data_IF_323822449760
#
_entry.id   IF_323822449760
#
_cell.length_a   1.000
_cell.length_b   1.000
_cell.length_c   1.000
_cell.angle_alpha   90.00
_cell.angle_beta   90.00
_cell.angle_gamma   90.00
#
_symmetry.space_group_name_H-M   'P 1'
#
loop_
_entity.id
_entity.type
_entity.pdbx_description
1 polymer ?
#
# COMPACT_ATOMS: atom_id res chain seq x y z
N UNK A 1 25.10 4.58 -12.19
CA UNK A 1 24.36 3.91 -10.92
C UNK A 1 23.97 1.90 -11.87
N UNK A 2 23.57 0.89 -11.32
CA UNK A 2 23.02 0.13 -11.65
C UNK A 2 21.66 0.10 -11.57
N UNK A 3 20.71 -0.62 -12.47
CA UNK A 3 19.66 -0.60 -12.61
C UNK A 3 18.62 -1.29 -11.54
N UNK A 4 18.27 -0.36 -10.20
CA UNK A 4 17.23 -0.46 -8.94
C UNK A 4 16.40 -1.51 -9.34
N UNK A 5 15.43 -2.50 -8.99
CA UNK A 5 14.22 -3.05 -8.84
C UNK A 5 13.88 -3.12 -7.74
N UNK A 6 12.62 -1.90 -7.62
CA UNK A 6 12.02 -1.93 -6.01
C UNK A 6 10.71 -2.32 -5.86
N UNK A 7 10.98 -3.12 -4.71
CA UNK A 7 9.26 -3.47 -4.37
C UNK A 7 8.64 -2.64 -3.69
N UNK A 8 7.06 -2.33 -3.89
CA UNK A 8 6.71 -1.26 -2.85
C UNK A 8 5.46 -1.99 -2.60
N UNK A 9 5.43 -2.59 -0.82
CA UNK A 9 4.07 -2.76 0.08
C UNK A 9 3.59 -2.03 0.77
N UNK A 10 2.77 -2.32 1.53
CA UNK A 10 1.96 -1.97 2.67
C UNK A 10 0.31 -2.18 2.71
N UNK A 11 0.44 -1.48 4.25
CA UNK A 11 -1.58 -1.61 4.59
C UNK A 11 -2.02 -1.59 2.74
N UNK A 12 -3.19 -1.87 3.04
CA UNK A 12 -3.49 -1.16 2.14
C UNK A 12 -4.52 -0.43 2.78
N UNK A 13 -4.74 0.75 1.34
CA UNK A 13 -4.43 2.34 2.07
C UNK A 13 -4.32 3.13 3.18
N UNK A 14 -2.85 2.73 3.04
CA UNK A 14 -1.87 3.66 3.23
C UNK A 14 -1.18 4.41 3.36
N UNK A 15 -1.35 4.51 2.06
CA UNK A 15 -0.74 6.14 1.32
C UNK A 15 0.39 5.25 0.31
N UNK A 16 0.20 3.68 0.30
CA UNK A 16 1.01 3.23 -0.91
C UNK A 16 1.13 3.68 -2.00
N UNK A 17 -0.49 4.32 -2.76
CA UNK A 17 -0.59 4.61 -3.80
C UNK A 17 -0.12 6.02 -4.26
N UNK A 18 0.00 6.76 -3.28
CA UNK A 18 0.30 8.15 -3.41
C UNK A 18 2.21 7.96 -3.06
N UNK A 19 2.72 7.11 -2.57
CA UNK A 19 4.32 6.83 -2.71
C UNK A 19 4.76 6.27 -3.55
N UNK A 20 3.61 5.23 -4.02
CA UNK A 20 4.49 5.05 -5.87
C UNK A 20 4.01 6.01 -6.55
N UNK A 21 3.19 6.96 -6.74
CA UNK A 21 2.97 8.28 -7.76
C UNK A 21 4.32 9.15 -7.56
N UNK A 22 4.55 9.37 -6.17
CA UNK A 22 5.78 10.23 -5.86
C UNK A 22 7.30 10.06 -6.26
N UNK A 23 7.19 8.06 -6.27
CA UNK A 23 8.93 7.68 -6.65
C UNK A 23 8.55 8.17 -8.17
N UNK A 24 7.33 7.58 -8.75
CA UNK A 24 6.99 7.58 -10.16
C UNK A 24 7.52 9.11 -10.63
N UNK A 25 7.61 10.14 -9.94
CA UNK A 25 8.06 11.40 -9.84
C UNK A 25 9.70 11.64 -10.22
N UNK A 26 10.49 10.75 -9.26
CA UNK A 26 11.85 10.76 -8.55
C UNK A 26 12.43 10.97 -10.41
N UNK A 27 13.60 11.37 -10.75
CA UNK A 27 14.40 11.49 -11.81
C UNK A 27 14.61 10.34 -12.21
N UNK A 28 14.94 9.65 -13.43
CA UNK A 28 15.46 8.29 -14.04
C UNK A 28 14.94 7.16 -13.32
N UNK A 29 13.37 7.07 -13.14
CA UNK A 29 12.31 6.37 -12.22
C UNK A 29 11.07 6.14 -12.57
N UNK A 30 10.47 4.97 -13.15
CA UNK A 30 9.05 4.30 -13.06
C UNK A 30 8.66 3.80 -12.47
N UNK A 31 7.50 4.01 -11.70
CA UNK A 31 6.49 3.84 -10.41
C UNK A 31 5.40 2.81 -11.20
N UNK A 32 4.69 1.68 -10.93
CA UNK A 32 4.00 0.76 -11.62
C UNK A 32 2.89 0.71 -10.62
N UNK A 33 1.57 0.95 -10.55
CA UNK A 33 0.43 0.81 -9.38
C UNK A 33 0.06 -0.67 -10.00
N UNK A 34 0.01 -1.79 -9.07
CA UNK A 34 -0.31 -2.82 -8.82
C UNK A 34 -0.75 -3.31 -10.50
N UNK A 35 -0.04 -3.57 -11.18
CA UNK A 35 0.26 -3.86 -12.53
C UNK A 35 0.27 -5.15 -13.21
N UNK A 36 0.00 -6.03 -12.11
CA UNK A 36 0.21 -7.76 -12.40
C UNK A 36 -1.47 -8.28 -11.75
N UNK A 37 -1.65 -8.86 -12.71
CA UNK A 37 -2.87 -9.68 -12.12
C UNK A 37 -2.12 -10.66 -11.44
N UNK A 38 -2.57 -10.12 -9.47
CA UNK A 38 -2.32 -11.22 -8.50
C UNK A 38 -3.26 -12.38 -8.35
N UNK A 39 -3.77 -12.27 -9.07
CA UNK A 39 -4.67 -13.52 -8.59
C UNK A 39 -4.51 -14.86 -9.64
N UNK A 40 -3.69 -14.52 -10.91
CA UNK A 40 -2.73 -15.69 -11.89
C UNK A 40 -1.69 -16.28 -10.86
N UNK A 41 -1.32 -15.42 -10.03
CA UNK A 41 0.02 -16.04 -9.44
C UNK A 41 0.22 -17.34 -9.16
N UNK A 42 0.88 -18.46 -8.99
CA UNK A 42 0.71 -19.81 -8.60
C UNK A 42 0.64 -19.53 -7.05
N UNK A 43 0.05 -20.68 -6.81
CA UNK A 43 -0.07 -20.87 -4.56
C UNK A 43 1.24 -21.16 -4.79
N UNK A 44 2.17 -22.13 -5.65
CA UNK A 44 3.67 -22.55 -5.41
C UNK A 44 4.24 -21.18 -5.13
N UNK A 45 5.05 -20.83 -3.39
CA UNK A 45 5.49 -20.13 -3.36
C UNK A 45 6.99 -19.23 -4.24
N UNK A 46 7.56 -20.33 -4.54
CA UNK A 46 9.05 -19.92 -5.46
C UNK A 46 8.84 -20.04 -7.02
N UNK A 47 7.51 -20.68 -7.49
CA UNK A 47 6.80 -20.16 -8.84
C UNK A 47 6.59 -17.99 -9.09
N UNK A 48 5.54 -17.98 -7.55
CA UNK A 48 5.04 -16.75 -7.52
C UNK A 48 6.00 -15.74 -7.82
N UNK A 49 7.13 -15.92 -7.16
CA UNK A 49 8.71 -15.13 -7.29
C UNK A 49 9.34 -14.86 -8.72
N UNK A 50 8.98 -16.35 -8.76
CA UNK A 50 9.97 -16.74 -10.73
C UNK A 50 8.69 -15.32 -11.38
N UNK A 51 7.59 -15.28 -11.30
CA UNK A 51 5.99 -14.53 -11.95
C UNK A 51 6.58 -13.32 -11.90
N UNK A 52 7.11 -12.84 -10.36
CA UNK A 52 7.40 -11.77 -10.14
C UNK A 52 8.68 -10.75 -10.66
N UNK A 53 9.58 -11.65 -10.47
CA UNK A 53 11.20 -11.67 -11.28
C UNK A 53 10.91 -11.11 -12.89
N UNK A 54 9.84 -12.17 -13.30
CA UNK A 54 9.91 -11.44 -14.74
C UNK A 54 8.95 -11.10 -15.20
N UNK A 55 7.55 -10.61 -14.31
CA UNK A 55 7.30 -8.81 -14.62
C UNK A 55 8.25 -7.74 -14.58
N UNK A 56 8.94 -7.69 -13.78
CA UNK A 56 9.98 -6.61 -13.36
C UNK A 56 10.84 -6.65 -14.80
N UNK A 57 11.51 -7.69 -15.03
CA UNK A 57 12.17 -8.01 -16.28
C UNK A 57 11.35 -7.63 -17.87
N UNK A 58 10.22 -7.56 -17.91
CA UNK A 58 9.46 -7.67 -19.11
C UNK A 58 9.18 -6.12 -19.33
N UNK A 59 8.57 -5.87 -18.19
CA UNK A 59 8.32 -4.30 -17.62
C UNK A 59 9.33 -3.29 -18.04
N UNK A 60 10.74 -3.84 -17.06
CA UNK A 60 11.93 -2.78 -18.15
C UNK A 60 12.43 -2.90 -19.30
N UNK A 61 12.10 -4.22 -20.12
CA UNK A 61 12.16 -4.32 -21.43
C UNK A 61 11.25 -3.90 -22.34
N UNK A 62 9.81 -3.89 -21.59
CA UNK A 62 9.20 -3.09 -22.41
C UNK A 62 9.07 -1.30 -22.39
N UNK A 63 9.45 -0.69 -21.28
CA UNK A 63 9.95 0.63 -20.94
C UNK A 63 11.37 1.10 -22.19
N UNK A 64 11.88 0.26 -22.33
CA UNK A 64 13.52 0.43 -23.21
C UNK A 64 12.79 0.52 -24.35
N UNK A 65 11.80 -0.52 -24.78
CA UNK A 65 11.79 -0.95 -26.43
C UNK A 65 10.95 0.07 -27.04
N UNK A 66 9.80 0.31 -26.35
CA UNK A 66 8.71 1.03 -26.92
C UNK A 66 8.06 2.09 -25.75
N UNK A 67 8.92 2.50 -24.70
CA UNK A 67 8.60 3.41 -23.49
C UNK A 67 6.91 2.77 -23.09
N UNK A 68 6.61 1.99 -22.98
CA UNK A 68 5.37 1.83 -22.19
C UNK A 68 5.85 0.79 -21.07
N UNK A 69 4.46 0.57 -20.14
CA UNK A 69 4.26 -0.38 -19.63
C UNK A 69 2.96 -0.55 -18.87
N UNK A 70 2.50 -1.92 -18.77
CA UNK A 70 0.92 -2.24 -17.80
C UNK A 70 1.13 -1.14 -16.78
N UNK A 71 0.03 -0.57 -15.90
CA UNK A 71 -0.50 -0.07 -14.93
C UNK A 71 -1.68 0.17 -14.48
N UNK A 72 -1.87 0.28 -12.82
CA UNK A 72 -3.44 0.64 -12.97
C UNK A 72 -3.22 2.32 -13.16
N UNK A 73 -4.15 2.60 -13.95
CA UNK A 73 -3.85 4.47 -14.32
C UNK A 73 -5.26 5.18 -13.98
N UNK A 74 -5.36 6.13 -14.00
CA UNK A 74 -6.49 7.38 -14.36
C UNK A 74 -6.17 7.98 -15.98
N UNK A 75 -6.36 8.34 -16.85
CA UNK A 75 -5.89 8.93 -18.42
C UNK A 75 -4.11 8.77 -18.57
N UNK A 76 -4.03 7.45 -18.35
CA UNK A 76 -2.42 7.36 -18.42
C UNK A 76 -1.53 7.56 -17.50
N UNK A 77 -1.84 7.88 -16.17
CA UNK A 77 -1.06 8.25 -15.00
C UNK A 77 -1.30 7.74 -14.30
N UNK A 78 -0.38 7.36 -13.17
CA UNK A 78 -0.45 6.37 -11.43
C UNK A 78 -1.00 8.03 -11.14
N UNK A 79 -2.53 7.21 -9.98
CA UNK A 79 -3.15 8.15 -9.34
C UNK A 79 -2.10 8.66 -7.87
N UNK A 80 -2.52 9.76 -7.36
CA UNK A 80 -2.33 9.73 -5.70
C UNK A 80 -3.00 8.34 -4.92
N UNK A 81 -4.72 8.56 -5.22
CA UNK A 81 -5.78 7.61 -5.12
C UNK A 81 -6.49 7.01 -5.85
N UNK A 82 -7.03 5.63 -5.47
CA UNK A 82 -7.57 5.03 -6.61
C UNK A 82 -9.31 5.34 -6.36
N UNK A 83 -9.74 6.06 -5.60
CA UNK A 83 -11.04 6.46 -4.83
C UNK A 83 -11.02 7.90 -5.59
N UNK A 84 -12.30 8.32 -5.83
CA UNK A 84 -13.06 9.72 -5.72
C UNK A 84 -13.31 10.50 -4.10
N UNK A 85 -13.48 11.41 -4.27
CA UNK A 85 -14.31 12.60 -3.63
C UNK A 85 -15.72 12.11 -3.15
N UNK A 86 -16.31 12.03 -4.41
CA UNK A 86 -17.78 11.58 -4.93
C UNK A 86 -17.74 10.24 -3.60
N UNK A 87 -19.33 10.17 -3.54
CA UNK A 87 -19.79 9.08 -2.67
C UNK A 87 -20.58 8.22 -4.31
N UNK A 88 -21.24 6.95 -4.25
CA UNK A 88 -22.61 6.68 -4.56
C UNK A 88 -23.24 6.73 -3.99
N UNK A 89 -24.20 6.05 -4.06
CA UNK A 89 -26.10 6.09 -3.61
C UNK A 89 -25.76 5.26 -2.22
N UNK A 90 -24.86 4.44 -1.99
CA UNK A 90 -24.68 3.53 -0.70
C UNK A 90 -23.70 4.70 0.43
N UNK A 91 -23.39 5.95 -0.49
CA UNK A 91 -22.35 6.48 0.52
C UNK A 91 -21.10 6.31 0.59
N UNK A 92 -20.84 5.70 -0.86
CA UNK A 92 -19.11 4.45 -0.70
C UNK A 92 -18.36 5.34 -1.69
N UNK A 93 -17.31 5.53 -1.87
CA UNK A 93 -16.25 6.44 -2.36
C UNK A 93 -15.91 5.47 -4.10
N UNK A 94 -16.34 5.60 -5.30
CA UNK A 94 -16.04 5.74 -6.44
C UNK A 94 -14.76 4.89 -6.60
N UNK A 95 -14.46 3.32 -6.94
CA UNK A 95 -12.71 3.26 -7.60
C UNK A 95 -13.21 3.77 -9.20
N UNK A 96 -12.21 4.71 -9.57
CA UNK A 96 -11.65 5.39 -10.57
C UNK A 96 -10.97 4.59 -11.53
N UNK A 97 -9.80 3.66 -10.60
CA UNK A 97 -8.56 3.26 -11.73
C UNK A 97 -9.18 2.15 -12.66
N UNK A 98 -8.19 1.72 -14.16
CA UNK A 98 -8.35 0.42 -14.90
C UNK A 98 -6.80 0.18 -15.15
N UNK A 99 -6.51 -0.75 -15.75
CA UNK A 99 -5.37 -1.92 -15.99
C UNK A 99 -5.16 -1.11 -17.05
N UNK A 100 -4.17 -0.48 -17.85
CA UNK A 100 -4.15 0.35 -19.00
C UNK A 100 -2.14 0.22 -19.31
N UNK A 101 -1.71 0.77 -21.07
CA UNK A 101 -0.55 1.12 -20.85
C UNK A 101 -0.32 2.34 -20.87
N UNK A 102 0.45 2.90 -19.66
CA UNK A 102 1.33 4.08 -19.53
C UNK A 102 2.65 4.30 -20.46
N UNK A 103 3.19 5.26 -20.42
CA UNK A 103 3.98 6.22 -21.35
C UNK A 103 4.57 7.31 -20.18
N UNK A 104 5.62 6.83 -19.29
CA UNK A 104 6.52 7.72 -18.47
C UNK A 104 6.55 8.92 -19.14
N UNK A 105 6.32 10.27 -18.80
CA UNK A 105 6.60 11.31 -19.96
C UNK A 105 8.06 11.80 -18.70
N UNK A 106 8.63 11.06 -19.27
CA UNK A 106 10.62 11.54 -18.90
C UNK A 106 10.87 10.61 -19.75
N UNK A 107 12.72 11.11 -19.73
CA UNK A 107 13.80 10.27 -20.58
C UNK A 107 13.85 9.37 -19.34
N UNK A 108 14.49 7.94 -20.06
CA UNK A 108 14.64 6.79 -19.22
C UNK A 108 16.31 6.58 -19.38
N UNK A 109 17.05 6.38 -18.68
CA UNK A 109 18.39 5.71 -18.87
C UNK A 109 18.11 4.58 -18.98
N UNK A 110 19.31 3.48 -19.59
CA UNK A 110 19.31 2.50 -19.34
C UNK A 110 19.35 1.70 -18.15
N UNK A 111 19.29 2.02 -16.85
CA UNK A 111 19.56 1.91 -15.80
C UNK A 111 18.58 2.28 -14.80
N UNK A 112 17.72 2.94 -15.24
CA UNK A 112 16.51 3.80 -14.24
C UNK A 112 15.97 2.73 -13.73
N UNK A 113 15.58 3.57 -12.41
CA UNK A 113 14.90 2.80 -10.91
C UNK A 113 12.98 2.63 -11.67
N UNK A 114 12.97 0.98 -11.12
CA UNK A 114 11.77 0.33 -11.46
C UNK A 114 11.28 -0.25 -10.11
N UNK A 115 10.38 0.69 -9.85
CA UNK A 115 9.38 0.69 -8.71
C UNK A 115 7.62 -0.10 -9.38
N UNK A 116 7.78 -1.24 -8.77
CA UNK A 116 6.23 -1.99 -8.48
C UNK A 116 5.51 -2.15 -7.27
N UNK A 117 4.54 -1.81 -7.22
CA UNK A 117 3.76 -1.50 -6.29
C UNK A 117 2.26 -2.63 -6.00
N UNK A 118 2.65 -3.49 -4.71
CA UNK A 118 1.68 -4.58 -4.64
C UNK A 118 1.26 -4.28 -3.31
N UNK A 119 0.34 -4.42 -2.65
CA UNK A 119 -0.15 -4.29 -0.83
C UNK A 119 0.32 -6.15 -0.74
N UNK A 120 -1.35 -6.48 -0.75
CA UNK A 120 -1.56 -8.23 -0.08
C UNK A 120 -0.28 -9.18 -0.68
N UNK A 121 -0.26 -8.96 -2.09
CA UNK A 121 0.46 -9.99 -2.34
C UNK A 121 2.12 -10.04 -2.51
N UNK A 122 2.74 -8.77 -2.39
CA UNK A 122 3.71 -8.75 -1.97
C UNK A 122 4.52 -8.72 -0.53
N UNK A 123 3.70 -8.38 0.61
CA UNK A 123 3.71 -8.64 1.84
C UNK A 123 3.43 -10.51 2.33
N UNK A 124 2.48 -10.95 1.43
CA UNK A 124 2.51 -11.99 1.66
C UNK A 124 3.75 -12.92 0.69
N UNK A 125 4.50 -12.42 -0.10
CA UNK A 125 5.82 -13.18 -0.87
C UNK A 125 6.92 -13.08 0.14
N UNK A 126 6.71 -12.42 1.21
CA UNK A 126 7.87 -11.77 2.42
C UNK A 126 8.34 -13.07 3.19
N UNK A 127 9.66 -13.42 3.42
CA UNK A 127 10.77 -12.67 3.23
C UNK A 127 11.40 -12.89 1.74
N UNK A 128 11.18 -13.98 1.26
CA UNK A 128 11.78 -14.07 -0.19
C UNK A 128 12.09 -13.16 -1.31
N UNK A 129 11.10 -12.48 -1.31
CA UNK A 129 10.63 -11.32 -2.30
C UNK A 129 12.01 -10.25 -1.55
N UNK A 130 11.91 -10.06 -0.43
CA UNK A 130 12.88 -9.06 -0.04
C UNK A 130 14.45 -9.69 -0.12
N UNK A 131 14.55 -11.35 -0.59
CA UNK A 131 16.10 -11.62 -0.26
C UNK A 131 16.24 -11.34 -2.08
N UNK A 132 15.37 -11.10 -2.68
CA UNK A 132 15.46 -10.94 -4.29
C UNK A 132 15.53 -9.39 -4.65
N UNK A 133 14.24 -8.52 -3.75
CA UNK A 133 14.28 -7.16 -4.38
C UNK A 133 14.54 -6.17 -3.16
N UNK A 134 15.05 -4.58 -3.45
CA UNK A 134 14.97 -4.18 -2.51
C UNK A 134 13.52 -3.43 -2.37
N UNK A 135 12.99 -3.60 -0.71
CA UNK A 135 11.56 -3.65 -0.56
C UNK A 135 10.89 -3.28 0.51
N UNK A 136 10.51 -2.21 0.41
CA UNK A 136 9.57 -1.15 0.87
C UNK A 136 8.23 -1.31 1.59
N UNK A 137 8.29 -0.67 3.08
CA UNK A 137 6.81 -0.89 3.30
C UNK A 137 5.86 0.47 3.80
N UNK A 138 4.73 0.53 3.42
CA UNK A 138 4.34 1.79 3.84
C UNK A 138 3.17 1.54 5.29
N UNK A 139 3.24 2.49 6.23
CA UNK A 139 2.35 1.81 7.28
C UNK A 139 1.55 3.05 7.72
N UNK A 140 0.63 3.03 8.09
CA UNK A 140 -0.38 4.42 8.32
C UNK A 140 -0.93 4.00 9.92
N UNK A 141 -1.33 5.11 10.31
CA UNK A 141 -1.90 5.19 11.66
C UNK A 141 -3.27 3.87 11.67
N UNK A 142 -2.83 2.67 12.59
CA UNK A 142 -4.16 1.67 12.53
C UNK A 142 -5.72 2.51 12.21
N UNK A 143 -5.81 3.07 13.51
CA UNK A 143 -7.26 3.60 13.43
C UNK A 143 -7.78 4.28 11.85
N UNK A 144 -6.58 5.30 11.38
CA UNK A 144 -7.02 5.96 10.08
C UNK A 144 -7.05 5.13 8.94
N UNK A 145 -6.51 3.33 8.81
CA UNK A 145 -6.71 2.39 7.71
C UNK A 145 -7.72 1.88 8.16
N UNK A 146 -8.42 1.81 9.43
CA UNK A 146 -9.78 0.67 9.84
C UNK A 146 -10.82 1.78 9.25
N UNK A 147 -10.84 3.35 9.74
CA UNK A 147 -11.85 4.01 9.09
C UNK A 147 -11.69 4.40 8.10
N UNK A 148 -10.48 4.17 6.71
CA UNK A 148 -10.62 4.38 5.36
C UNK A 148 -10.73 2.81 4.72
N UNK A 149 -10.71 2.14 5.52
CA UNK A 149 -11.56 0.36 4.89
C UNK A 149 -13.18 0.52 4.84
N UNK A 150 -13.43 0.86 5.79
CA UNK A 150 -15.14 1.52 6.32
C UNK A 150 -15.18 2.71 4.81
N UNK A 151 -14.69 3.64 4.79
CA UNK A 151 -14.96 4.44 3.66
C UNK A 151 -15.29 4.01 2.35
N UNK A 152 -14.67 2.86 1.65
CA UNK A 152 -14.86 2.30 0.80
C UNK A 152 -15.64 0.72 0.68
N UNK A 153 -16.00 0.06 -0.81
CA UNK A 153 -16.14 -1.02 -1.08
C UNK A 153 -14.85 -1.70 -1.55
N UNK A 154 -14.13 -2.27 -0.57
CA UNK A 154 -13.41 -3.26 -0.86
C UNK A 154 -13.20 -4.65 -0.20
N UNK A 155 -12.45 -5.79 -0.37
CA UNK A 155 -12.31 -7.19 0.37
C UNK A 155 -12.15 -6.99 1.68
N UNK A 156 -11.14 -5.75 2.12
CA UNK A 156 -10.68 -5.25 3.14
C UNK A 156 -11.79 -4.91 4.16
N UNK A 157 -12.84 -4.00 3.71
CA UNK A 157 -14.13 -4.14 4.19
C UNK A 157 -14.44 -4.78 4.27
N UNK A 158 -14.91 -6.00 4.04
CA UNK A 158 -15.48 -7.07 4.41
C UNK A 158 -14.59 -8.45 5.25
N UNK A 159 -13.45 -7.65 5.78
CA UNK A 159 -12.58 -8.91 6.43
C UNK A 159 -11.75 -9.23 5.37
N UNK A 160 -11.72 -9.66 4.16
CA UNK A 160 -10.74 -10.52 3.18
C UNK A 160 -10.06 -9.55 2.69
N UNK A 161 -8.53 -10.45 2.48
CA UNK A 161 -7.39 -9.89 1.98
C UNK A 161 -6.73 -11.16 0.81
N UNK A 162 -7.82 -11.59 -0.55
CA UNK A 162 -7.76 -11.92 -1.47
C UNK A 162 -6.34 -12.55 -2.15
N UNK A 163 -5.76 -12.34 -2.37
CA UNK A 163 -3.80 -12.05 -3.02
C UNK A 163 -3.20 -12.55 -1.44
N UNK A 164 -3.61 -12.19 -0.06
CA UNK A 164 -2.91 -12.45 0.84
C UNK A 164 -2.96 -13.94 1.32
N UNK A 165 -4.52 -14.17 1.14
CA UNK A 165 -5.04 -15.18 1.71
C UNK A 165 -4.36 -16.46 0.35
N UNK A 166 -4.50 -16.48 -0.87
CA UNK A 166 -3.99 -17.46 -1.43
C UNK A 166 -2.80 -17.21 -1.44
N UNK A 167 -1.80 -16.55 -1.04
CA UNK A 167 -0.35 -16.96 -1.00
C UNK A 167 0.21 -17.22 0.43
N UNK A 168 -0.79 -16.81 1.14
CA UNK A 168 -1.01 -17.63 2.75
C UNK A 168 -2.17 -17.96 2.86
N UNK A 169 -1.81 -19.37 2.74
CA UNK A 169 -2.86 -20.37 3.71
C UNK A 169 -3.44 -20.24 4.67
N UNK A 170 -2.72 -19.84 5.74
CA UNK A 170 -2.81 -19.86 6.97
C UNK A 170 -3.36 -18.74 7.66
N UNK A 171 -3.29 -17.49 6.78
CA UNK A 171 -4.26 -16.50 6.75
C UNK A 171 -5.84 -16.39 6.37
N UNK A 172 -5.85 -17.24 5.42
CA UNK A 172 -7.26 -17.51 4.90
C UNK A 172 -7.93 -18.30 5.87
N UNK A 173 -7.40 -19.55 6.61
CA UNK A 173 -7.97 -20.10 7.65
C UNK A 173 -8.24 -19.31 8.62
N UNK A 174 -7.63 -18.52 9.20
CA UNK A 174 -7.62 -17.81 10.36
C UNK A 174 -8.72 -16.58 10.16
N UNK A 175 -8.67 -16.33 9.00
CA UNK A 175 -10.01 -15.41 8.76
C UNK A 175 -11.31 -16.17 8.44
N UNK A 176 -11.22 -17.12 7.58
CA UNK A 176 -12.22 -18.32 7.42
C UNK A 176 -13.31 -18.51 9.11
N UNK A 177 -12.08 -19.03 10.21
CA UNK A 177 -12.86 -19.04 11.63
C UNK A 177 -13.46 -17.84 12.14
N UNK A 178 -13.57 -16.71 11.68
CA UNK A 178 -13.70 -15.49 12.56
C UNK A 178 -14.59 -14.63 11.88
N UNK A 179 -16.31 -15.10 12.90
CA UNK A 179 -17.31 -14.60 12.57
C UNK A 179 -17.37 -12.84 12.47
N UNK A 180 -16.81 -12.26 13.64
CA UNK A 180 -16.73 -10.88 13.08
C UNK A 180 -15.72 -10.12 12.46
N UNK A 181 -16.65 -9.56 11.45
CA UNK A 181 -15.82 -8.58 10.38
C UNK A 181 -14.61 -7.48 10.69
N UNK A 182 -14.98 -7.21 11.76
CA UNK A 182 -13.88 -6.36 12.74
C UNK A 182 -12.83 -7.13 13.15
N UNK A 183 -13.05 -7.88 13.93
CA UNK A 183 -12.00 -8.92 14.12
C UNK A 183 -11.34 -9.63 13.15
N UNK A 184 -11.98 -9.79 11.75
CA UNK A 184 -11.30 -10.28 11.00
C UNK A 184 -10.33 -9.15 9.96
N UNK A 185 -10.89 -8.04 10.52
CA UNK A 185 -9.76 -6.39 10.11
C UNK A 185 -8.68 -6.63 10.71
N UNK A 186 -8.67 -6.50 12.09
CA UNK A 186 -7.66 -6.79 12.63
C UNK A 186 -6.99 -7.36 13.32
N UNK A 187 -7.47 -9.05 13.02
CA UNK A 187 -6.52 -9.97 12.62
C UNK A 187 -5.39 -9.42 10.71
N UNK A 188 -6.29 -9.09 9.82
CA UNK A 188 -5.45 -8.60 8.66
C UNK A 188 -4.42 -7.55 9.18
N UNK A 189 -4.46 -6.71 9.79
CA UNK A 189 -4.04 -5.36 10.54
C UNK A 189 -2.39 -6.00 11.02
N UNK A 190 -2.77 -6.87 11.71
CA UNK A 190 -1.93 -7.56 12.53
C UNK A 190 -0.82 -8.44 12.01
N UNK A 191 -1.50 -8.94 11.19
CA UNK A 191 -1.08 -9.80 9.95
C UNK A 191 0.05 -8.86 9.10
N UNK A 192 -0.57 -8.46 8.45
CA UNK A 192 0.25 -7.43 7.60
C UNK A 192 1.71 -6.70 8.35
N UNK A 193 1.01 -5.94 9.62
CA UNK A 193 2.56 -5.06 10.52
C UNK A 193 3.07 -6.44 11.19
N UNK A 194 2.45 -7.32 11.30
CA UNK A 194 4.07 -8.53 12.28
C UNK A 194 4.79 -8.47 10.85
N UNK A 195 4.52 -9.16 10.17
CA UNK A 195 5.11 -9.34 8.35
C UNK A 195 5.90 -8.48 8.41
N UNK A 196 5.70 -7.33 8.55
CA UNK A 196 6.90 -5.74 8.14
C UNK A 196 7.96 -6.11 9.06
N UNK A 197 7.47 -6.03 10.51
CA UNK A 197 8.62 -6.18 11.72
C UNK A 197 9.36 -7.59 11.42
N UNK A 198 8.68 -8.32 11.30
CA UNK A 198 9.61 -10.13 11.21
C UNK A 198 10.69 -9.75 9.79
N UNK A 199 10.14 -9.04 8.78
CA UNK A 199 10.70 -9.71 7.32
C UNK A 199 11.53 -8.40 6.85
N UNK A 200 11.07 -6.97 7.35
CA UNK A 200 11.90 -5.85 6.80
C UNK A 200 12.70 -5.38 7.80
N UNK A 201 13.88 -4.63 7.69
CA UNK A 201 14.86 -4.10 8.19
C UNK A 201 13.53 -2.67 8.80
N UNK A 202 13.73 -2.04 10.33
CA UNK A 202 12.79 -1.18 10.65
C UNK A 202 13.02 0.14 9.80
N UNK A 203 14.26 0.42 9.24
CA UNK A 203 14.40 1.84 7.68
C UNK A 203 13.31 1.49 7.06
N UNK A 204 13.25 0.23 6.41
CA UNK A 204 12.24 0.14 5.22
C UNK A 204 11.45 -0.06 5.40
N UNK A 205 10.91 0.52 6.71
CA UNK A 205 9.14 0.42 6.86
C UNK A 205 8.85 1.80 7.29
N UNK A 206 8.16 2.53 6.10
CA UNK A 206 8.03 4.34 6.42
C UNK A 206 6.50 4.28 7.14
N UNK A 207 6.33 5.64 8.08
CA UNK A 207 4.85 5.69 8.19
C UNK A 207 4.49 6.89 7.24
N UNK A 208 3.46 6.87 6.68
CA UNK A 208 2.92 7.82 5.99
C UNK A 208 2.85 9.17 6.85
N UNK A 209 2.44 9.68 7.65
CA UNK A 209 2.37 10.40 8.22
C UNK A 209 3.87 10.81 8.87
N UNK A 210 4.83 10.73 7.98
CA UNK A 210 6.32 11.18 8.17
C UNK A 210 6.32 11.16 6.63
N UNK A 211 6.32 10.80 5.99
CA UNK A 211 5.38 10.85 4.31
C UNK A 211 5.01 12.17 3.92
N UNK A 212 4.17 12.17 4.47
CA UNK A 212 3.19 13.64 4.27
C UNK A 212 3.60 14.91 4.98
N UNK A 213 4.25 14.61 6.76
CA UNK A 213 4.73 15.91 7.10
C UNK A 213 5.69 16.30 6.89
N UNK A 214 6.74 15.68 5.67
CA UNK A 214 7.98 15.89 5.17
C UNK A 214 7.82 16.18 3.37
N UNK A 215 6.42 16.91 3.21
CA UNK A 215 6.14 16.89 1.72
C UNK A 215 6.97 15.80 0.81
N UNK A 216 7.05 14.38 1.42
CA UNK A 216 8.13 13.78 0.61
C UNK A 216 9.37 13.24 0.72
N UNK A 217 9.84 14.53 1.16
CA UNK A 217 11.63 14.10 1.80
C UNK A 217 11.83 12.59 2.01
N UNK A 218 11.13 12.67 3.29
CA UNK A 218 11.46 11.32 4.31
C UNK A 218 11.29 9.84 3.13
N UNK A 219 10.16 9.98 2.31
CA UNK A 219 10.38 8.79 1.03
C UNK A 219 11.78 8.79 0.27
N UNK A 220 12.00 10.15 -0.10
CA UNK A 220 13.01 10.31 -1.02
C UNK A 220 14.29 10.39 -0.59
N UNK A 221 14.55 10.62 0.73
CA UNK A 221 16.10 9.94 1.77
C UNK A 221 16.06 8.76 1.94
N UNK A 222 14.81 7.84 2.03
CA UNK A 222 14.58 6.72 2.52
C UNK A 222 15.34 5.72 1.12
N UNK A 223 14.77 6.44 -0.26
CA UNK A 223 15.24 5.39 -1.09
C UNK A 223 16.25 6.01 -1.81
N UNK A 224 16.91 6.74 -1.44
CA UNK A 224 18.01 7.17 -2.16
C UNK A 224 17.50 8.13 -3.26
N UNK A 225 16.52 8.71 -3.57
CA UNK A 225 16.28 9.19 -4.90
C UNK A 225 15.84 10.98 -4.98
N UNK A 226 16.34 11.44 -5.54
CA UNK A 226 16.39 12.73 -5.85
C UNK A 226 14.50 13.06 -6.43
N UNK A 227 13.81 13.68 -4.92
CA UNK A 227 12.01 14.26 -5.93
C UNK A 227 11.82 15.68 -5.91
N UNK A 228 11.19 16.26 -6.54
CA UNK A 228 10.40 17.47 -6.45
C UNK A 228 9.65 17.50 -4.95
N UNK A 229 9.69 18.63 -4.12
CA UNK A 229 8.76 18.73 -3.01
C UNK A 229 7.11 18.46 -3.77
N UNK A 230 6.66 17.39 -2.68
CA UNK A 230 5.31 17.79 -3.48
C UNK A 230 4.06 18.08 -2.30
N UNK A 231 3.55 19.36 -2.61
CA UNK A 231 2.67 19.29 -1.68
C UNK A 231 1.52 18.42 -1.50
N UNK A 232 1.57 18.14 -0.14
CA UNK A 232 1.09 16.88 0.89
C UNK A 232 -0.06 17.32 1.77
N UNK A 233 -1.35 17.04 1.73
CA UNK A 233 -2.44 16.50 3.07
C UNK A 233 -2.60 15.72 3.89
N UNK A 234 -2.42 16.07 5.08
CA UNK A 234 -2.85 14.92 5.68
C UNK A 234 -4.15 14.48 6.02
N UNK A 235 -4.34 13.24 5.50
CA UNK A 235 -5.95 12.26 5.05
C UNK A 235 -6.23 11.51 6.35
N UNK A 236 -5.50 11.37 7.50
CA UNK A 236 -6.50 10.81 8.89
C UNK A 236 -7.16 10.67 9.65
N UNK A 237 -7.84 12.56 9.35
CA UNK A 237 -9.08 12.89 10.16
C UNK A 237 -9.69 13.09 9.11
N UNK A 238 -10.01 12.45 8.00
CA UNK A 238 -10.94 12.69 6.75
C UNK A 238 -12.28 13.08 7.53
N UNK A 239 -13.08 14.09 7.01
CA UNK A 239 -14.26 14.66 7.05
C UNK A 239 -15.19 13.45 6.46
N UNK A 240 -14.63 11.88 5.51
CA UNK A 240 -15.59 11.39 5.34
C UNK A 240 -15.53 10.10 6.09
N UNK A 241 -15.00 9.97 7.09
CA UNK A 241 -14.89 9.16 8.01
C UNK A 241 -16.12 9.44 9.27
N UNK A 242 -17.02 8.47 9.39
CA UNK A 242 -18.18 8.40 10.46
C UNK A 242 -17.30 8.36 11.53
N UNK A 243 -17.79 9.64 12.92
CA UNK A 243 -16.81 9.40 14.08
C UNK A 243 -17.48 8.43 14.97
N UNK A 244 -18.77 8.36 15.03
CA UNK A 244 -19.16 6.97 16.17
C UNK A 244 -18.74 5.84 15.97
N UNK A 245 -18.58 5.66 14.30
CA UNK A 245 -17.95 4.22 13.85
C UNK A 245 -16.11 3.98 14.21
N UNK A 246 -15.54 5.51 14.09
CA UNK A 246 -14.36 5.66 14.21
C UNK A 246 -13.95 5.38 16.24
N UNK A 247 -14.94 5.66 16.78
CA UNK A 247 -14.64 5.68 18.29
C UNK A 247 -15.01 3.94 18.51
N UNK A 248 -16.05 3.38 17.90
CA UNK A 248 -15.73 1.88 18.33
C UNK A 248 -14.84 1.02 17.31
N UNK A 249 -14.32 1.63 16.95
CA UNK A 249 -12.86 1.09 16.17
C UNK A 249 -11.59 0.89 16.70
N UNK A 250 -11.56 2.24 17.26
CA UNK A 250 -10.41 2.42 18.54
C UNK A 250 -10.80 1.83 19.39
N UNK A 251 -11.80 1.81 20.10
CA UNK A 251 -12.00 1.00 21.35
C UNK A 251 -11.54 -0.88 21.09
N UNK A 252 -11.55 -0.91 20.12
CA UNK A 252 -11.84 -2.64 19.72
C UNK A 252 -10.34 -2.60 19.30
N UNK A 253 -9.62 -1.76 18.63
CA UNK A 253 -8.03 -1.54 18.31
C UNK A 253 -7.24 -1.63 19.65
N UNK A 254 -7.67 -0.71 20.38
CA UNK A 254 -7.00 -0.50 21.87
C UNK A 254 -7.17 -1.78 22.47
N UNK A 255 -8.06 -2.22 22.90
CA UNK A 255 -8.39 -3.65 23.20
C UNK A 255 -7.31 -4.76 22.82
N UNK A 256 -7.07 -4.85 21.33
CA UNK A 256 -6.33 -5.75 20.90
C UNK A 256 -4.54 -5.31 21.17
N UNK A 257 -4.16 -6.63 21.21
CA UNK A 257 -2.70 -6.56 21.52
C UNK A 257 -1.46 -6.70 19.71
N UNK A 258 -2.48 -6.50 18.59
CA UNK A 258 -1.58 -6.81 17.34
C UNK A 258 -0.22 -5.69 17.25
N UNK A 259 0.40 -6.47 16.06
CA UNK A 259 1.60 -6.12 15.91
C UNK A 259 2.12 -4.72 15.34
N UNK A 260 0.74 -4.52 15.47
CA UNK A 260 0.66 -2.59 14.65
C UNK A 260 1.73 -1.79 16.07
N UNK A 261 1.50 -1.96 17.23
CA UNK A 261 1.80 -1.82 18.69
C UNK A 261 3.76 -1.36 18.47
N UNK A 262 4.20 -2.02 17.27
CA UNK A 262 5.54 -2.02 17.46
C UNK A 262 5.84 -1.14 16.64
N UNK A 263 4.99 0.27 16.09
CA UNK A 263 5.16 0.99 14.86
C UNK A 263 4.67 2.41 15.41
N UNK A 264 3.04 1.85 16.21
CA UNK A 264 2.49 3.42 16.85
C UNK A 264 2.17 3.04 18.53
N UNK A 265 1.98 3.88 19.12
CA UNK A 265 1.71 4.03 20.32
C UNK A 265 0.13 4.04 20.48
N UNK A 266 -0.20 3.73 21.70
CA UNK A 266 -1.39 4.39 22.09
C UNK A 266 -2.05 5.52 21.74
N UNK A 267 -0.96 6.22 22.09
CA UNK A 267 -1.34 8.10 22.23
C UNK A 267 -1.77 8.06 20.62
N UNK A 268 -1.17 7.91 19.74
CA UNK A 268 -1.36 8.01 18.48
C UNK A 268 -2.74 7.84 17.58
N UNK A 269 -3.37 6.36 18.55
CA UNK A 269 -4.87 6.78 18.44
C UNK A 269 -5.64 7.10 18.87
N UNK A 270 -5.28 7.50 19.76
CA UNK A 270 -6.31 8.46 20.90
C UNK A 270 -6.13 10.15 20.55
N UNK A 271 -4.99 10.58 20.47
CA UNK A 271 -4.60 12.10 19.95
C UNK A 271 -5.90 11.62 18.20
N UNK A 272 -5.52 10.85 17.63
CA UNK A 272 -6.24 10.79 16.11
C UNK A 272 -7.63 10.82 15.85
N UNK A 273 -8.07 9.69 17.16
CA UNK A 273 -9.22 10.17 17.35
C UNK A 273 -10.19 11.11 18.03
N UNK A 274 -9.40 11.86 18.57
CA UNK A 274 -9.82 13.04 19.17
C UNK A 274 -9.80 14.12 17.94
N UNK A 275 -8.77 14.17 17.39
CA UNK A 275 -9.25 14.79 15.94
C UNK A 275 -10.55 14.59 14.68
N UNK A 276 -10.61 13.49 14.94
CA UNK A 276 -11.47 12.62 14.04
C UNK A 276 -13.21 13.45 14.51
N UNK A 277 -13.13 13.28 15.43
CA UNK A 277 -14.18 13.74 16.87
C UNK A 277 -14.55 15.76 16.46
N UNK A 278 -13.61 16.08 16.19
CA UNK A 278 -13.37 17.59 15.77
C UNK A 278 -13.68 17.64 14.06
N UNK A 279 -13.03 17.17 13.80
CA UNK A 279 -13.22 17.43 12.19
C UNK A 279 -14.73 16.84 11.79
N UNK A 280 -15.87 16.16 12.50
CA UNK A 280 -16.61 15.76 12.20
C UNK A 280 -17.80 17.08 12.04
#
# INVERSE_FOLDING_TARGET
>A
MSARNIALTGVPRSGTTLCCRMLGQATDTVALFEPMDVTALSAIRAQALGQVARFFADARASLLSDGTAWSQQVDGEVPDNPFSSETDADGRRRHRVALGRIRPDKPLSAGFNLVIKHNAAFTALLPELAAGFETWAIVRNPLAVLASWHSVDLPVTHGRLPAGEQLDPALARALDAEADVVARQLRILDWLFSRYLRYLPRERVLAYEGVVATEGAALADAVGMEMAPFPLQERNASRLYDAALCSRLADRLLADCGGWRSFYQERDVVDLLQRMRTSA
#
